data_IF_566839653633
#
_entry.id   IF_566839653633
#
_cell.length_a   1.000
_cell.length_b   1.000
_cell.length_c   1.000
_cell.angle_alpha   90.00
_cell.angle_beta   90.00
_cell.angle_gamma   90.00
#
_symmetry.space_group_name_H-M   'P 1'
#
loop_
_entity.id
_entity.type
_entity.pdbx_description
1 polymer ?
#
# COMPACT_ATOMS: atom_id res chain seq x y z
N UNK A 1 -4.60 -24.47 9.27
CA UNK A 1 -4.46 -22.73 9.66
C UNK A 1 -3.10 -22.59 9.36
N UNK A 2 -2.82 -21.09 8.67
CA UNK A 2 -1.59 -21.28 8.14
C UNK A 2 -1.21 -19.84 9.34
N UNK A 3 -0.43 -20.63 9.92
CA UNK A 3 1.05 -19.62 11.55
C UNK A 3 1.38 -18.45 10.21
N UNK A 4 1.07 -17.41 10.43
CA UNK A 4 1.89 -16.23 9.65
C UNK A 4 3.43 -16.84 10.40
N UNK A 5 3.85 -16.43 8.77
CA UNK A 5 5.68 -16.45 9.26
C UNK A 5 5.60 -15.29 9.65
N UNK A 6 6.41 -15.19 11.38
CA UNK A 6 6.87 -13.18 11.24
C UNK A 6 7.87 -13.42 10.32
N UNK A 7 7.94 -13.12 9.06
CA UNK A 7 9.19 -12.33 7.96
C UNK A 7 9.72 -11.59 9.02
N UNK A 8 11.47 -11.56 9.04
CA UNK A 8 12.24 -10.37 10.21
C UNK A 8 11.98 -9.30 8.87
N UNK A 9 11.34 -8.01 9.18
CA UNK A 9 11.73 -6.87 8.40
C UNK A 9 13.07 -6.36 8.70
N UNK A 10 13.94 -6.13 8.10
CA UNK A 10 15.20 -5.42 7.99
C UNK A 10 15.30 -4.09 7.94
N UNK A 11 15.67 -3.34 8.85
CA UNK A 11 15.29 -1.76 9.12
C UNK A 11 16.19 -1.17 7.18
N UNK A 12 17.06 -1.98 6.97
CA UNK A 12 17.82 -1.40 5.58
C UNK A 12 17.19 -1.85 4.30
N UNK A 13 16.06 -2.74 4.88
CA UNK A 13 15.22 -3.53 3.51
C UNK A 13 14.12 -2.56 3.10
N UNK A 14 13.76 -1.42 3.99
CA UNK A 14 12.75 -0.40 4.35
C UNK A 14 13.23 0.65 3.19
N UNK A 15 11.76 0.62 2.48
CA UNK A 15 11.12 2.02 1.69
C UNK A 15 10.44 3.01 2.05
N UNK A 16 10.29 4.11 2.17
CA UNK A 16 9.01 4.77 2.71
C UNK A 16 8.19 5.77 1.62
N UNK A 17 6.81 5.20 1.60
CA UNK A 17 5.76 5.74 0.77
C UNK A 17 5.92 7.44 0.78
N UNK A 18 6.15 7.81 -0.30
CA UNK A 18 6.26 9.62 -0.46
C UNK A 18 4.86 10.44 -0.91
N UNK A 19 4.30 9.24 -2.01
CA UNK A 19 3.03 10.12 -2.33
C UNK A 19 2.07 8.66 -2.28
N UNK A 20 0.95 9.14 -2.83
CA UNK A 20 -0.32 8.26 -2.74
C UNK A 20 -1.06 8.68 -4.43
N UNK A 21 -1.66 8.25 -5.04
CA UNK A 21 -2.57 7.95 -6.14
C UNK A 21 -3.70 7.05 -6.37
N UNK A 22 -4.66 7.13 -7.13
CA UNK A 22 -5.39 6.43 -8.38
C UNK A 22 -5.32 6.15 -9.25
N UNK A 23 -5.43 5.29 -10.24
CA UNK A 23 -5.39 5.03 -11.93
C UNK A 23 -6.52 4.22 -11.95
N UNK A 24 -7.46 4.31 -12.91
CA UNK A 24 -8.70 3.61 -13.53
C UNK A 24 -7.80 3.20 -14.92
N UNK A 25 -8.01 2.26 -15.49
CA UNK A 25 -7.65 2.11 -17.17
C UNK A 25 -8.96 1.14 -16.96
N UNK A 26 -9.31 1.17 -18.58
CA UNK A 26 -10.32 0.44 -19.30
C UNK A 26 -9.59 -0.53 -19.65
N UNK A 27 -8.48 -0.79 -19.89
CA UNK A 27 -7.82 -1.83 -20.15
C UNK A 27 -6.99 -2.54 -18.85
N UNK A 28 -7.14 -1.82 -17.94
CA UNK A 28 -6.55 -2.81 -16.63
C UNK A 28 -7.43 -3.08 -15.32
N UNK A 29 -7.12 -4.45 -14.86
CA UNK A 29 -7.87 -4.72 -13.99
C UNK A 29 -9.50 -4.69 -14.07
N UNK A 30 -10.09 -4.48 -15.35
CA UNK A 30 -11.14 -4.35 -15.66
C UNK A 30 -11.67 -2.90 -15.47
N UNK A 31 -11.31 -2.30 -15.54
CA UNK A 31 -11.44 -0.71 -15.21
C UNK A 31 -11.47 -0.59 -13.56
N UNK A 32 -11.08 -1.26 -12.76
CA UNK A 32 -11.06 -0.54 -11.60
C UNK A 32 -10.15 0.16 -10.97
N UNK A 33 -10.24 0.60 -10.44
CA UNK A 33 -9.26 2.10 -9.74
C UNK A 33 -7.99 1.69 -8.66
N UNK A 34 -7.71 1.30 -9.08
CA UNK A 34 -5.67 0.45 -8.37
C UNK A 34 -5.26 1.98 -8.00
N UNK A 35 -4.53 1.80 -6.84
CA UNK A 35 -3.94 2.63 -5.66
C UNK A 35 -2.45 2.38 -6.32
N UNK A 36 -1.91 3.64 -6.75
CA UNK A 36 -0.28 3.77 -7.10
C UNK A 36 0.21 4.48 -5.99
N UNK A 37 1.10 3.59 -5.12
CA UNK A 37 2.24 3.82 -4.09
C UNK A 37 3.30 4.55 -5.19
N UNK A 38 4.23 5.75 -4.41
CA UNK A 38 5.38 6.51 -4.60
C UNK A 38 5.99 5.84 -3.78
N UNK A 39 7.48 5.48 -4.20
CA UNK A 39 7.96 5.05 -3.20
C UNK A 39 9.66 6.09 -3.27
N UNK A 40 10.38 6.43 -2.48
CA UNK A 40 11.38 6.93 -1.85
C UNK A 40 12.76 5.69 -2.35
N UNK A 41 13.44 6.20 -3.13
CA UNK A 41 14.11 5.16 -3.62
C UNK A 41 16.02 5.98 -4.02
N UNK A 42 15.87 6.52 -2.65
CA UNK A 42 17.07 8.19 -2.75
C UNK A 42 18.43 6.61 -2.56
N UNK A 43 18.13 5.73 -1.22
CA UNK A 43 19.13 4.44 -0.48
C UNK A 43 18.67 3.32 -1.51
N UNK A 44 17.83 3.22 -2.40
CA UNK A 44 17.47 2.10 -2.67
C UNK A 44 17.50 1.74 -4.11
N UNK A 45 18.47 2.40 -5.17
CA UNK A 45 19.05 2.46 -6.25
C UNK A 45 18.57 1.29 -7.18
N UNK A 46 18.76 -0.14 -6.46
CA UNK A 46 17.93 -1.21 -6.98
C UNK A 46 17.07 -1.93 -7.44
N UNK A 47 15.89 -0.94 -6.18
CA UNK A 47 14.41 -0.92 -6.48
C UNK A 47 13.95 -0.65 -7.42
N UNK A 48 15.02 1.15 -7.87
CA UNK A 48 14.35 1.46 -8.99
C UNK A 48 15.14 1.03 -10.11
N UNK A 49 16.15 0.13 -10.40
CA UNK A 49 16.47 -0.45 -11.58
C UNK A 49 15.75 -2.04 -11.44
N UNK A 50 14.71 -2.12 -10.67
CA UNK A 50 13.90 -3.70 -11.16
C UNK A 50 12.99 -2.45 -11.23
N UNK A 51 12.61 -1.41 -10.85
CA UNK A 51 10.91 -1.05 -11.52
C UNK A 51 11.22 -0.48 -13.01
N UNK A 52 12.53 0.19 -13.09
CA UNK A 52 12.84 0.60 -14.55
C UNK A 52 12.91 -0.64 -15.51
N UNK A 53 13.81 -1.91 -15.26
CA UNK A 53 13.91 -2.90 -15.93
C UNK A 53 12.66 -3.30 -16.47
N UNK A 54 11.62 -3.96 -15.17
CA UNK A 54 10.16 -4.24 -15.74
C UNK A 54 9.46 -3.64 -17.08
N UNK A 55 10.47 -2.15 -17.53
CA UNK A 55 9.24 -1.62 -18.63
C UNK A 55 9.57 -2.24 -20.03
N UNK A 56 10.51 -3.21 -20.36
CA UNK A 56 11.23 -4.12 -21.29
C UNK A 56 10.71 -5.40 -21.20
N UNK A 57 9.78 -5.92 -20.36
CA UNK A 57 9.44 -7.30 -20.15
C UNK A 57 7.82 -7.04 -19.89
N UNK A 58 7.46 -7.83 -20.28
CA UNK A 58 5.83 -8.21 -19.74
C UNK A 58 5.09 -8.62 -18.50
N UNK A 59 6.04 -9.66 -18.09
CA UNK A 59 5.99 -10.32 -16.76
C UNK A 59 6.88 -10.47 -15.65
N UNK A 60 6.53 -11.03 -14.45
CA UNK A 60 7.29 -11.36 -13.58
C UNK A 60 6.67 -11.89 -12.31
N UNK A 61 7.58 -12.49 -11.71
CA UNK A 61 7.14 -13.02 -10.47
C UNK A 61 7.25 -12.53 -9.28
N UNK A 62 6.29 -12.46 -8.35
CA UNK A 62 6.53 -11.45 -7.07
C UNK A 62 5.78 -12.33 -5.86
N UNK A 63 6.57 -12.31 -4.69
CA UNK A 63 6.11 -12.95 -3.72
C UNK A 63 5.53 -11.70 -3.07
N UNK A 64 4.53 -11.41 -1.85
CA UNK A 64 3.73 -10.83 -1.01
C UNK A 64 3.65 -10.39 0.40
N UNK A 65 4.25 -10.12 1.67
CA UNK A 65 3.66 -10.22 2.64
C UNK A 65 3.37 -9.28 3.70
N UNK A 66 2.04 -8.61 4.35
CA UNK A 66 2.11 -8.24 5.31
C UNK A 66 2.19 -8.06 6.45
N UNK A 67 2.90 -7.26 7.45
CA UNK A 67 3.24 -7.71 8.50
C UNK A 67 3.15 -6.22 9.10
N UNK A 68 3.85 -6.52 10.77
CA UNK A 68 3.72 -5.36 11.60
C UNK A 68 4.89 -5.36 12.78
N UNK A 69 5.79 -4.74 13.02
CA UNK A 69 6.97 -5.14 13.96
C UNK A 69 6.23 -5.46 15.53
N UNK A 70 4.80 -4.97 16.10
CA UNK A 70 4.45 -5.83 17.02
C UNK A 70 2.65 -5.97 16.67
N UNK A 71 2.12 -6.85 17.35
CA UNK A 71 0.80 -6.69 17.71
C UNK A 71 -0.39 -5.56 17.77
N UNK A 72 0.75 -4.82 18.99
CA UNK A 72 0.04 -3.32 19.55
C UNK A 72 -0.03 -2.26 18.65
N UNK A 73 1.65 -2.33 17.34
CA UNK A 73 1.66 -1.05 16.63
C UNK A 73 0.35 -1.23 15.78
N UNK A 74 -0.81 -0.64 15.17
CA UNK A 74 -1.39 -0.22 14.43
C UNK A 74 -1.44 0.43 13.53
N UNK A 75 0.00 1.29 13.54
CA UNK A 75 0.02 2.90 12.83
C UNK A 75 1.06 2.72 11.97
N UNK A 76 1.97 1.60 12.42
CA UNK A 76 3.05 0.89 11.45
C UNK A 76 2.15 -0.34 10.51
N UNK A 77 2.29 -0.62 9.33
CA UNK A 77 2.12 -1.40 8.41
C UNK A 77 3.57 -1.49 7.25
N UNK A 78 3.57 -2.99 7.15
CA UNK A 78 4.38 -3.02 6.66
C UNK A 78 3.95 -4.14 5.22
N UNK A 79 4.67 -3.80 3.72
CA UNK A 79 4.27 -4.83 2.88
C UNK A 79 5.53 -5.11 2.58
N UNK A 80 5.51 -6.78 3.11
CA UNK A 80 7.33 -6.84 1.95
C UNK A 80 7.21 -7.47 0.52
N UNK A 81 8.17 -7.07 -0.11
CA UNK A 81 7.91 -7.36 -1.68
C UNK A 81 8.87 -7.99 -1.89
N UNK A 82 9.20 -8.99 -2.39
CA UNK A 82 10.47 -9.92 -2.94
C UNK A 82 9.81 -10.24 -4.36
N UNK A 83 10.79 -9.75 -5.60
CA UNK A 83 10.50 -9.74 -6.73
C UNK A 83 11.51 -10.80 -7.23
N UNK A 84 11.33 -12.01 -7.87
CA UNK A 84 12.08 -12.98 -7.98
C UNK A 84 12.57 -13.21 -9.75
N UNK A 85 11.81 -12.41 -10.70
CA UNK A 85 11.84 -12.14 -12.16
C UNK A 85 11.28 -10.73 -12.79
N UNK A 86 11.71 -10.07 -13.52
CA UNK A 86 13.17 -10.92 -14.53
C UNK A 86 14.45 -10.46 -13.54
N UNK A 87 14.01 -9.67 -12.62
CA UNK A 87 15.42 -8.83 -11.57
C UNK A 87 14.97 -9.01 -10.19
N UNK A 88 15.86 -9.75 -9.42
CA UNK A 88 15.69 -10.44 -7.94
C UNK A 88 15.88 -9.18 -7.33
N UNK A 89 14.73 -9.07 -6.23
CA UNK A 89 14.75 -7.59 -5.58
C UNK A 89 13.99 -7.90 -4.45
N UNK A 90 14.41 -7.35 -3.01
CA UNK A 90 13.10 -7.51 -1.75
C UNK A 90 13.72 -6.09 -0.90
N UNK A 91 12.38 -6.12 -0.97
CA UNK A 91 11.99 -4.23 -0.14
C UNK A 91 11.14 -4.37 0.93
N UNK A 92 10.57 -3.78 1.43
CA UNK A 92 9.98 -3.83 2.37
C UNK A 92 9.40 -2.24 1.97
N UNK A 93 8.34 -1.80 1.98
CA UNK A 93 7.37 -0.69 1.85
C UNK A 93 6.88 -0.44 3.32
N UNK A 94 6.75 0.68 3.73
CA UNK A 94 6.61 1.12 4.91
C UNK A 94 5.16 2.04 5.07
N UNK A 95 4.15 1.59 5.57
CA UNK A 95 2.75 2.51 5.64
C UNK A 95 2.77 3.25 7.12
N UNK A 96 2.42 4.62 7.01
CA UNK A 96 2.06 4.80 8.01
C UNK A 96 0.10 4.94 8.07
N UNK A 97 -0.53 4.02 8.80
CA UNK A 97 -1.82 4.15 8.99
C UNK A 97 -2.96 4.88 9.05
N UNK A 98 -2.80 6.03 9.82
CA UNK A 98 -3.10 7.34 10.01
C UNK A 98 -2.87 8.17 8.69
N UNK A 99 -2.32 8.19 7.70
CA UNK A 99 -1.83 8.63 6.24
C UNK A 99 -2.47 7.79 5.15
N UNK A 100 -2.26 6.40 5.05
CA UNK A 100 -2.06 5.87 4.37
C UNK A 100 -3.27 4.64 4.07
N UNK A 101 -3.68 4.31 5.16
CA UNK A 101 -4.88 3.69 5.39
C UNK A 101 -5.97 3.35 4.34
N UNK A 102 -6.66 4.59 3.82
CA UNK A 102 -7.36 4.57 2.29
C UNK A 102 -6.60 3.65 1.68
N UNK A 103 -5.28 3.73 1.08
CA UNK A 103 -4.62 3.28 0.16
C UNK A 103 -4.55 1.86 1.08
N UNK A 104 -4.62 1.33 1.55
CA UNK A 104 -3.93 -0.03 2.28
C UNK A 104 -5.48 -0.73 2.01
N UNK A 105 -5.84 -0.42 2.41
CA UNK A 105 -7.45 -0.67 1.83
C UNK A 105 -7.92 -1.09 0.86
N UNK A 106 -7.66 0.17 -0.06
CA UNK A 106 -7.63 -0.14 -1.94
C UNK A 106 -6.40 -1.39 -2.21
N UNK A 107 -5.38 -1.46 -1.40
CA UNK A 107 -4.38 -2.77 -2.19
C UNK A 107 -5.63 -3.94 -1.81
N UNK A 108 -5.46 -4.10 -0.23
CA UNK A 108 -6.23 -5.38 -0.07
C UNK A 108 -7.61 -5.59 -0.76
N UNK A 109 -8.13 -4.25 -1.06
CA UNK A 109 -9.66 -4.63 -2.03
C UNK A 109 -9.39 -5.33 -3.00
N UNK A 110 -8.47 -4.49 -3.99
CA UNK A 110 -7.85 -4.92 -5.33
C UNK A 110 -7.01 -6.06 -5.65
N UNK A 111 -6.48 -6.47 -4.84
CA UNK A 111 -5.62 -7.61 -4.57
C UNK A 111 -4.15 -6.80 -5.42
N UNK A 112 -3.95 -5.62 -5.51
CA UNK A 112 -2.94 -5.18 -6.17
C UNK A 112 -2.51 -3.61 -6.36
N UNK A 113 -1.42 -3.03 -6.61
CA UNK A 113 -1.04 -2.28 -6.63
C UNK A 113 0.20 -1.38 -8.17
N UNK A 114 -0.03 -0.06 -8.70
CA UNK A 114 0.86 0.47 -9.21
C UNK A 114 1.99 0.79 -8.13
N UNK A 115 3.50 0.42 -8.35
CA UNK A 115 4.75 0.28 -7.59
C UNK A 115 4.93 1.92 -8.60
N UNK A 116 5.94 2.76 -7.99
CA UNK A 116 6.30 3.94 -8.69
C UNK A 116 7.59 4.66 -7.72
N UNK A 117 8.76 4.41 -8.24
CA UNK A 117 10.31 5.30 -7.93
C UNK A 117 9.68 6.49 -8.07
N UNK A 118 9.76 7.13 -6.72
CA UNK A 118 10.65 8.86 -7.00
C UNK A 118 11.25 9.18 -7.02
N UNK A 119 12.09 9.94 -7.50
CA UNK A 119 13.56 10.29 -6.64
C UNK A 119 13.17 11.90 -6.20
N UNK A 120 13.92 12.06 -4.95
CA UNK A 120 13.28 13.40 -4.12
C UNK A 120 13.99 14.11 -4.89
N UNK A 121 13.29 15.06 -4.70
CA UNK A 121 12.93 16.89 -5.45
C UNK A 121 12.29 16.89 -7.03
N UNK A 122 11.88 15.79 -7.36
CA UNK A 122 11.13 15.82 -8.69
C UNK A 122 9.76 15.56 -8.66
N UNK A 123 9.03 16.75 -9.50
CA UNK A 123 7.91 17.09 -8.85
C UNK A 123 7.20 16.15 -9.74
N UNK A 124 5.44 16.18 -9.23
CA UNK A 124 4.48 14.71 -9.21
C UNK A 124 4.48 14.51 -10.30
N UNK A 125 4.17 15.68 -11.41
CA UNK A 125 3.78 15.43 -12.64
C UNK A 125 5.14 14.95 -13.61
N UNK A 126 6.28 15.18 -13.40
CA UNK A 126 7.19 14.49 -13.91
C UNK A 126 6.85 12.55 -13.34
N UNK A 127 6.39 12.64 -12.54
CA UNK A 127 6.09 11.19 -11.88
C UNK A 127 5.52 10.20 -12.68
N UNK A 128 4.17 11.27 -13.54
CA UNK A 128 3.19 10.52 -14.18
C UNK A 128 3.43 9.67 -15.01
N UNK A 129 4.10 10.24 -15.74
CA UNK A 129 5.17 9.78 -17.18
C UNK A 129 6.33 8.42 -16.71
N UNK A 130 7.18 8.32 -15.66
CA UNK A 130 7.90 7.63 -15.06
C UNK A 130 7.43 6.07 -14.93
N UNK A 131 8.21 5.37 -15.12
CA UNK A 131 8.25 3.66 -16.03
C UNK A 131 7.51 3.31 -13.97
N UNK A 132 6.53 2.81 -13.84
CA UNK A 132 5.69 1.61 -12.98
C UNK A 132 5.29 0.12 -13.34
N UNK A 133 5.59 -0.42 -12.19
CA UNK A 133 4.82 -1.63 -12.14
C UNK A 133 3.81 -2.30 -11.38
N UNK A 134 3.06 -3.22 -12.24
CA UNK A 134 1.84 -3.51 -11.09
C UNK A 134 2.10 -4.45 -10.77
N UNK A 135 2.47 -4.34 -8.84
CA UNK A 135 2.17 -5.77 -8.31
C UNK A 135 0.90 -6.25 -7.34
N UNK A 136 1.01 -7.74 -8.12
CA UNK A 136 -0.12 -8.26 -7.00
C UNK A 136 0.12 -8.56 -5.67
N UNK A 137 -1.01 -8.37 -5.07
CA UNK A 137 -0.35 -8.79 -3.86
C UNK A 137 -1.43 -9.82 -2.67
N UNK A 138 -1.13 -10.46 -1.75
CA UNK A 138 -2.03 -11.45 -1.34
C UNK A 138 -2.72 -11.21 -0.36
N UNK A 139 -3.74 -11.20 -0.16
CA UNK A 139 -4.92 -10.60 0.89
C UNK A 139 -6.05 -11.24 1.50
N UNK A 140 -6.14 -12.50 1.18
CA UNK A 140 -6.64 -13.56 1.91
C UNK A 140 -6.47 -13.17 3.79
N UNK A 141 -5.58 -13.73 3.77
CA UNK A 141 -5.10 -13.70 5.56
C UNK A 141 -5.19 -12.61 6.39
N UNK A 142 -4.84 -11.25 5.57
CA UNK A 142 -4.22 -10.05 6.64
C UNK A 142 -5.61 -9.50 6.38
N UNK A 143 -6.73 -9.47 4.86
CA UNK A 143 -7.92 -9.07 5.00
C UNK A 143 -8.69 -8.30 6.52
N UNK A 144 -8.75 -9.50 7.21
CA UNK A 144 -9.89 -9.87 8.66
C UNK A 144 -9.31 -8.60 9.70
N UNK A 145 -7.53 -8.79 9.66
CA UNK A 145 -7.02 -8.33 10.76
C UNK A 145 -6.71 -6.68 10.05
N UNK A 146 -6.62 -6.22 8.89
CA UNK A 146 -6.78 -5.45 8.66
C UNK A 146 -7.56 -4.37 8.68
N UNK A 147 -9.00 -4.73 8.91
CA UNK A 147 -10.51 -4.29 9.42
C UNK A 147 -10.43 -3.28 10.53
N UNK A 148 -9.91 -4.78 11.65
CA UNK A 148 -9.65 -4.02 13.30
C UNK A 148 -8.94 -3.10 13.12
N UNK A 149 -7.53 -3.21 12.29
CA UNK A 149 -6.35 -2.55 12.69
C UNK A 149 -7.19 -1.09 11.87
N UNK A 150 -7.38 -0.76 10.95
CA UNK A 150 -7.91 0.55 10.43
C UNK A 150 -8.80 0.85 11.33
N UNK A 151 -9.95 0.45 11.74
CA UNK A 151 -11.07 1.12 12.84
C UNK A 151 -10.42 1.66 13.70
N UNK A 152 -9.57 1.29 14.44
CA UNK A 152 -8.85 1.51 15.68
C UNK A 152 -8.02 2.45 15.40
N UNK A 153 -7.16 2.86 14.23
CA UNK A 153 -6.56 4.03 14.12
C UNK A 153 -7.31 5.10 13.82
N UNK A 154 -8.62 5.20 12.90
CA UNK A 154 -9.37 6.27 12.80
C UNK A 154 -10.05 6.65 14.12
N UNK A 155 -10.35 5.44 14.98
CA UNK A 155 -10.83 6.05 16.57
C UNK A 155 -10.07 6.85 17.28
N UNK A 156 -8.66 6.13 17.22
CA UNK A 156 -7.85 6.99 18.01
C UNK A 156 -7.47 8.56 16.67
N UNK A 157 -6.99 8.80 15.79
CA UNK A 157 -7.20 9.98 15.64
C UNK A 157 -8.17 10.74 15.69
N UNK A 158 -9.60 10.40 15.42
CA UNK A 158 -10.88 11.07 15.82
C UNK A 158 -11.11 11.83 16.72
N UNK A 159 -10.37 11.10 18.57
CA UNK A 159 -10.29 11.35 19.80
C UNK A 159 -9.15 12.29 19.88
N UNK A 160 -7.84 12.37 19.34
CA UNK A 160 -6.71 12.95 19.32
C UNK A 160 -7.26 14.28 18.65
N UNK A 161 -7.55 14.44 17.62
CA UNK A 161 -8.17 15.67 16.32
C UNK A 161 -8.85 16.55 17.08
N UNK A 162 -10.36 15.64 17.22
CA UNK A 162 -11.39 16.56 17.46
C UNK A 162 -12.12 16.17 18.92
N UNK A 163 -11.29 15.50 19.84
CA UNK A 163 -11.97 15.17 20.69
C UNK A 163 -12.72 14.72 21.13
N UNK A 164 -13.67 13.56 20.28
CA UNK A 164 -14.81 12.95 20.61
C UNK A 164 -14.58 12.26 21.49
N UNK A 165 -15.95 11.81 22.32
CA UNK A 165 -16.16 10.52 23.14
C UNK A 165 -16.20 9.54 22.31
N UNK A 166 -15.56 7.85 23.36
CA UNK A 166 -15.71 7.18 22.35
C UNK A 166 -16.34 6.80 21.39
N UNK A 167 -17.41 6.90 21.79
CA UNK A 167 -19.09 6.33 21.28
C UNK A 167 -19.06 7.12 19.91
N UNK A 168 -19.19 8.09 19.90
CA UNK A 168 -18.78 9.25 18.40
C UNK A 168 -17.68 9.01 17.84
N UNK A 169 -16.47 8.80 18.36
CA UNK A 169 -15.28 8.19 17.28
C UNK A 169 -15.70 7.23 16.77
N UNK A 170 -16.33 6.09 17.41
CA UNK A 170 -16.51 4.53 16.48
C UNK A 170 -17.36 5.02 15.64
N UNK A 171 -18.40 5.99 15.86
CA UNK A 171 -20.10 6.09 14.83
C UNK A 171 -18.82 7.10 13.92
N UNK A 172 -18.30 7.64 13.68
CA UNK A 172 -17.76 8.53 12.85
C UNK A 172 -16.74 8.12 12.16
N UNK A 173 -15.93 6.94 12.82
CA UNK A 173 -15.20 5.69 12.00
C UNK A 173 -15.72 5.15 10.59
N UNK A 174 -16.95 4.26 11.19
CA UNK A 174 -17.71 3.38 10.64
C UNK A 174 -17.95 4.42 9.28
N UNK A 175 -18.78 5.33 9.23
CA UNK A 175 -18.82 6.21 8.49
C UNK A 175 -17.58 6.47 7.37
N UNK A 176 -16.76 6.99 8.01
CA UNK A 176 -15.56 7.35 7.33
C UNK A 176 -14.83 6.06 6.79
N UNK A 177 -15.01 5.02 6.86
CA UNK A 177 -14.88 4.26 6.58
C UNK A 177 -15.61 3.57 5.27
N UNK A 178 -16.73 3.35 5.63
CA UNK A 178 -17.95 3.17 4.62
C UNK A 178 -18.01 3.93 3.16
N UNK A 179 -17.55 5.20 3.69
CA UNK A 179 -17.83 6.23 2.27
C UNK A 179 -16.23 6.40 1.30
N UNK A 180 -15.12 5.69 2.12
CA UNK A 180 -13.70 5.03 1.37
C UNK A 180 -14.30 4.48 0.86
N UNK A 181 -14.65 2.86 1.49
CA UNK A 181 -15.17 1.93 0.55
C UNK A 181 -16.07 2.13 -0.46
N UNK A 182 -17.25 3.08 -0.68
CA UNK A 182 -18.21 3.36 -1.60
C UNK A 182 -16.73 3.65 -3.07
N UNK A 183 -16.03 4.81 -2.47
CA UNK A 183 -15.22 5.57 -3.31
C UNK A 183 -14.59 4.35 -4.65
N UNK A 184 -14.03 3.35 -3.61
CA UNK A 184 -12.73 2.71 -4.17
C UNK A 184 -13.56 1.50 -5.06
N UNK A 185 -14.76 1.18 -4.92
CA UNK A 185 -15.79 0.49 -6.34
C UNK A 185 -15.85 1.16 -7.34
N UNK A 186 -15.67 2.52 -7.56
CA UNK A 186 -15.40 3.22 -9.06
C UNK A 186 -14.51 2.80 -10.14
N UNK A 187 -15.13 2.33 -10.96
CA UNK A 187 -15.10 1.46 -12.06
C UNK A 187 -15.14 2.46 -13.63
N UNK A 188 -13.86 2.92 -14.31
CA UNK A 188 -13.96 3.29 -15.37
C UNK A 188 -15.11 2.45 -16.55
N UNK A 189 -16.06 2.34 -16.88
CA UNK A 189 -16.53 2.07 -18.37
C UNK A 189 -15.90 2.27 -19.71
#
# INVERSE_FOLDING_TARGET
MNKYKVSKIYSEEIVEVINVSTIASKGVADGKNLPVVFIDTSKRPDVREAILNHRYVATGDVITQWGRLSKKDYNNIYLIVEMKRPVECKFTIHFLTEKHGHIIDMIIFNGGFYLQSAEDGKKVVEALNAPRILIEVTTRSFKKEWDEIYHKVIVEVLKRTRKLSSKEACQQADDIINNIRKIRNFRMK
#
